data_IF_398320410013
#
_entry.id   IF_398320410013
#
_cell.length_a   1.000
_cell.length_b   1.000
_cell.length_c   1.000
_cell.angle_alpha   90.00
_cell.angle_beta   90.00
_cell.angle_gamma   90.00
#
_symmetry.space_group_name_H-M   'P 1'
#
loop_
_entity.id
_entity.type
_entity.pdbx_description
1 polymer ?
#
# COMPACT_ATOMS: atom_id res chain seq x y z
N UNK A 1 -3.29 7.50 1.55
CA UNK A 1 -4.38 6.53 2.40
C UNK A 1 -3.55 6.27 3.46
N UNK A 2 -4.31 5.45 4.86
CA UNK A 2 -3.48 4.25 5.65
C UNK A 2 -4.57 2.75 5.48
N UNK A 3 -4.27 2.09 6.33
CA UNK A 3 -5.30 0.52 6.21
C UNK A 3 -5.21 0.86 7.64
N UNK A 4 -6.70 0.41 8.30
CA UNK A 4 -7.36 0.05 9.74
C UNK A 4 -7.00 -0.93 9.82
N UNK A 5 -6.75 -1.33 11.14
CA UNK A 5 -6.37 -2.74 12.06
C UNK A 5 -7.28 -3.22 12.28
N UNK A 6 -7.39 -4.61 12.39
CA UNK A 6 -8.05 -5.82 13.06
C UNK A 6 -6.92 -6.57 13.79
N UNK A 7 -7.51 -7.38 15.14
CA UNK A 7 -6.29 -7.61 15.89
C UNK A 7 -6.91 -9.32 16.00
N UNK A 8 -8.29 -9.66 15.60
CA UNK A 8 -9.00 -10.82 15.85
C UNK A 8 -9.72 -10.94 15.12
N UNK A 9 -10.20 -12.21 15.09
CA UNK A 9 -10.96 -13.03 13.73
C UNK A 9 -12.94 -12.38 13.57
N UNK A 10 -13.02 -12.07 15.01
CA UNK A 10 -14.53 -11.51 14.39
C UNK A 10 -14.72 -10.19 13.94
N UNK A 11 -13.59 -8.90 14.43
CA UNK A 11 -13.08 -7.83 13.51
C UNK A 11 -13.39 -8.03 12.33
N UNK A 12 -12.35 -9.46 11.76
CA UNK A 12 -11.67 -9.61 10.29
C UNK A 12 -13.35 -9.86 9.85
N UNK A 13 -14.19 -10.74 10.31
CA UNK A 13 -15.50 -11.16 10.06
C UNK A 13 -16.52 -9.97 9.44
N UNK A 14 -16.56 -8.97 10.44
CA UNK A 14 -17.32 -7.85 10.66
C UNK A 14 -17.12 -6.76 9.38
N UNK A 15 -15.11 -6.67 9.53
CA UNK A 15 -14.88 -6.08 8.00
C UNK A 15 -15.42 -6.86 6.62
N UNK A 16 -15.53 -7.86 6.76
CA UNK A 16 -15.83 -8.77 5.69
C UNK A 16 -17.34 -8.55 5.49
N UNK A 17 -18.46 -8.45 6.28
CA UNK A 17 -19.61 -7.94 6.34
C UNK A 17 -19.66 -6.48 6.02
N UNK A 18 -18.92 -5.56 6.12
CA UNK A 18 -19.00 -4.44 5.65
C UNK A 18 -19.05 -4.27 4.17
N UNK A 19 -18.48 -4.96 3.78
CA UNK A 19 -17.53 -5.00 1.84
C UNK A 19 -19.05 -5.69 1.53
N UNK A 20 -19.10 -6.64 1.55
CA UNK A 20 -20.81 -7.28 1.34
C UNK A 20 -22.04 -6.51 1.44
N UNK A 21 -22.02 -5.99 2.66
CA UNK A 21 -23.28 -4.97 3.05
C UNK A 21 -23.63 -4.10 1.64
N UNK A 22 -21.69 -3.22 1.56
CA UNK A 22 -21.86 -2.21 1.15
C UNK A 22 -22.00 -2.71 -0.55
N UNK A 23 -21.75 -3.65 -1.14
CA UNK A 23 -21.77 -3.85 -2.39
C UNK A 23 -22.70 -4.48 -3.01
N UNK A 24 -24.28 -4.74 -1.74
CA UNK A 24 -25.43 -5.47 -1.73
C UNK A 24 -25.20 -6.99 -2.54
N UNK A 25 -23.82 -7.53 -2.29
CA UNK A 25 -24.13 -8.79 -3.13
C UNK A 25 -23.75 -9.93 -1.80
N UNK A 26 -24.03 -11.19 -1.86
CA UNK A 26 -23.99 -12.56 -1.42
C UNK A 26 -22.61 -13.25 -2.11
N UNK A 27 -21.99 -13.03 -2.93
CA UNK A 27 -21.20 -13.69 -3.89
C UNK A 27 -19.92 -13.76 -2.77
N UNK A 28 -19.15 -14.64 -3.10
CA UNK A 28 -18.00 -15.07 -2.78
C UNK A 28 -16.78 -14.13 -2.94
N UNK A 29 -16.36 -13.36 -1.89
CA UNK A 29 -15.50 -12.38 -2.18
C UNK A 29 -13.96 -12.93 -2.65
N UNK A 30 -13.48 -12.83 -3.43
CA UNK A 30 -11.63 -13.02 -3.44
C UNK A 30 -10.92 -11.86 -2.77
N UNK A 31 -9.83 -12.24 -2.16
CA UNK A 31 -8.97 -10.90 -1.24
C UNK A 31 -7.84 -11.35 -1.90
N UNK A 32 -6.90 -10.30 -1.61
CA UNK A 32 -5.43 -10.22 -2.28
C UNK A 32 -4.75 -10.04 -0.92
N UNK A 33 -4.07 -11.19 -0.23
CA UNK A 33 -3.15 -11.32 1.11
C UNK A 33 -2.10 -11.22 1.05
N UNK A 34 -1.36 -10.06 1.55
CA UNK A 34 0.04 -9.95 1.58
C UNK A 34 0.66 -10.11 2.55
N UNK A 35 2.07 -9.63 3.04
CA UNK A 35 2.37 -9.94 4.12
C UNK A 35 2.73 -8.39 4.77
N UNK A 36 2.12 -7.67 5.84
CA UNK A 36 2.51 -6.47 6.40
C UNK A 36 4.36 -6.40 6.40
N UNK A 37 4.79 -5.89 5.72
CA UNK A 37 6.44 -5.42 5.88
C UNK A 37 6.42 -4.12 6.32
N UNK A 38 7.36 -4.64 8.16
CA UNK A 38 7.33 -3.40 8.81
C UNK A 38 8.86 -2.67 8.30
N UNK A 39 8.33 -1.17 8.02
CA UNK A 39 9.25 -0.58 7.52
C UNK A 39 8.96 0.66 7.12
N UNK A 40 9.17 1.67 6.20
CA UNK A 40 8.52 2.71 5.67
C UNK A 40 8.04 2.92 4.54
N UNK A 41 6.85 3.27 4.31
CA UNK A 41 6.30 3.36 2.76
C UNK A 41 7.00 4.64 1.85
N UNK A 42 6.95 4.27 1.24
CA UNK A 42 7.44 5.64 -0.22
C UNK A 42 6.90 5.14 -1.24
N UNK A 43 6.82 6.04 -2.25
CA UNK A 43 6.56 6.30 -3.27
C UNK A 43 7.51 6.56 -4.54
N UNK A 44 7.40 5.62 -6.00
CA UNK A 44 8.43 5.74 -6.84
C UNK A 44 8.05 6.10 -8.13
N UNK A 45 8.20 7.08 -8.61
CA UNK A 45 7.91 7.66 -9.77
C UNK A 45 8.39 6.95 -10.90
N UNK A 46 8.13 6.42 -11.96
CA UNK A 46 8.64 5.95 -12.89
C UNK A 46 7.74 6.85 -14.47
N UNK A 47 8.58 7.50 -15.42
CA UNK A 47 8.34 8.03 -16.71
C UNK A 47 9.02 7.87 -17.60
N UNK A 48 8.37 6.80 -18.68
CA UNK A 48 9.01 5.93 -19.72
C UNK A 48 9.91 4.93 -19.42
N UNK A 49 9.24 4.29 -18.02
CA UNK A 49 10.56 3.41 -17.65
C UNK A 49 11.60 3.85 -17.06
N UNK A 50 11.55 5.22 -17.00
CA UNK A 50 12.86 5.21 -16.18
C UNK A 50 12.09 6.07 -14.79
N UNK A 51 12.99 5.96 -13.43
CA UNK A 51 12.79 5.89 -12.41
C UNK A 51 13.13 7.74 -12.19
N UNK A 52 12.06 8.62 -11.90
CA UNK A 52 12.60 10.04 -12.11
C UNK A 52 12.37 11.09 -10.71
N UNK A 53 11.69 10.43 -9.77
CA UNK A 53 11.56 10.46 -9.00
C UNK A 53 10.98 9.50 -7.30
N UNK A 54 11.55 9.79 -6.11
CA UNK A 54 10.91 8.80 -5.12
C UNK A 54 10.65 9.73 -3.76
N UNK A 55 9.63 9.89 -3.28
CA UNK A 55 9.44 10.35 -2.40
C UNK A 55 9.06 9.50 -1.09
N UNK A 56 8.65 9.87 0.37
CA UNK A 56 8.37 9.11 2.04
C UNK A 56 6.94 9.44 2.00
N UNK A 57 6.10 8.57 2.47
CA UNK A 57 4.52 8.73 2.47
C UNK A 57 3.87 9.74 2.77
N UNK A 58 4.94 10.62 3.65
CA UNK A 58 4.55 11.12 5.11
C UNK A 58 3.16 11.40 5.48
N UNK A 59 2.22 12.71 5.58
CA UNK A 59 1.27 12.35 5.97
C UNK A 59 -0.02 11.84 4.94
N UNK A 60 0.66 11.03 3.75
CA UNK A 60 -0.21 10.97 2.71
C UNK A 60 -0.43 11.74 1.96
N UNK A 61 -0.49 13.26 1.82
CA UNK A 61 -0.59 14.04 0.90
C UNK A 61 0.49 14.74 0.47
N UNK A 62 1.52 15.31 1.51
CA UNK A 62 3.15 15.57 1.81
C UNK A 62 3.67 14.79 2.43
N UNK A 63 5.23 14.60 1.33
CA UNK A 63 6.47 13.75 1.97
C UNK A 63 7.65 14.44 1.27
N UNK A 64 8.75 13.56 1.74
CA UNK A 64 9.91 14.37 1.58
C UNK A 64 10.85 13.47 0.32
N UNK A 65 11.05 13.81 -0.62
CA UNK A 65 11.90 13.71 -1.64
C UNK A 65 12.96 13.00 -0.85
N UNK A 66 13.04 11.36 -1.68
CA UNK A 66 14.30 10.61 -0.96
C UNK A 66 15.16 9.92 -2.03
N UNK A 67 14.75 10.52 -3.24
CA UNK A 67 15.26 9.86 -4.99
C UNK A 67 16.77 9.34 -4.99
N UNK A 68 17.59 9.95 -4.29
CA UNK A 68 19.10 9.47 -4.31
C UNK A 68 19.02 8.01 -3.27
N UNK A 69 18.15 8.44 -2.13
CA UNK A 69 18.44 7.24 -1.36
C UNK A 69 17.87 6.13 -1.71
N UNK A 70 16.79 6.03 -2.68
CA UNK A 70 15.78 5.33 -3.67
C UNK A 70 16.76 4.06 -4.59
N UNK A 71 17.70 5.31 -5.19
CA UNK A 71 18.55 4.44 -6.06
C UNK A 71 19.55 4.04 -5.61
N UNK A 72 20.15 4.13 -4.09
CA UNK A 72 20.65 3.19 -3.26
C UNK A 72 20.08 1.73 -3.58
N UNK A 73 19.11 1.47 -3.48
CA UNK A 73 18.41 0.28 -3.08
C UNK A 73 18.54 -0.90 -4.58
N UNK A 74 19.25 -2.17 -4.20
CA UNK A 74 19.65 -2.66 -5.16
C UNK A 74 18.32 -3.50 -5.90
N UNK A 75 17.03 -3.54 -5.03
CA UNK A 75 15.74 -4.52 -5.85
C UNK A 75 15.04 -3.08 -6.34
N UNK A 76 15.52 -2.03 -6.45
CA UNK A 76 14.64 -1.16 -7.15
C UNK A 76 15.50 -1.13 -8.78
N UNK A 77 14.55 -0.83 -9.98
CA UNK A 77 15.57 -1.26 -11.14
C UNK A 77 15.41 0.63 -10.85
N UNK A 78 16.39 1.03 -12.22
CA UNK A 78 16.70 2.34 -12.27
C UNK A 78 15.82 2.52 -13.77
N UNK A 79 15.51 1.18 -14.82
CA UNK A 79 15.35 1.65 -16.34
C UNK A 79 14.68 0.09 -15.99
#
# INVERSE_FOLDING_TARGET
>A
LSLDNVFDEESFLAFNKRVQDRLKSTDHLTYCCELKLDGLAVSILYENGVLVQAATRGDGTTGEDITSNVRTIRAIPLK
#
